data_IF_054424565818
#
_entry.id   IF_054424565818
#
_cell.length_a   1.000
_cell.length_b   1.000
_cell.length_c   1.000
_cell.angle_alpha   90.00
_cell.angle_beta   90.00
_cell.angle_gamma   90.00
#
_symmetry.space_group_name_H-M   'P 1'
#
loop_
_entity.id
_entity.type
_entity.pdbx_description
1 polymer ?
#
# COMPACT_ATOMS: atom_id res chain seq x y z
N UNK A 1 -4.40 -13.17 -2.11
CA UNK A 1 -3.31 -11.49 -2.65
C UNK A 1 -3.38 -11.19 -0.68
N UNK A 2 -2.34 -10.36 -0.81
CA UNK A 2 -1.82 -10.37 0.26
C UNK A 2 -1.68 -8.14 -0.28
N UNK A 3 -2.27 -7.29 0.75
CA UNK A 3 -2.49 -6.14 1.14
C UNK A 3 -1.71 -5.23 2.13
N UNK A 4 -0.92 -4.83 1.79
CA UNK A 4 0.53 -4.12 2.60
C UNK A 4 -0.01 -2.43 2.67
N UNK A 5 -0.93 -2.08 4.20
CA UNK A 5 -1.19 -0.99 4.24
C UNK A 5 -2.84 -0.71 4.06
N UNK A 6 -3.30 -1.91 3.97
CA UNK A 6 -5.04 -2.17 3.44
C UNK A 6 -5.76 -1.53 4.82
N UNK A 7 -5.57 -1.27 5.74
CA UNK A 7 -6.44 -0.62 6.55
C UNK A 7 -7.34 -1.34 7.40
N UNK A 8 -8.73 -1.50 6.76
CA UNK A 8 -9.94 -1.83 7.44
C UNK A 8 -10.13 -2.53 6.25
N UNK A 9 -9.61 -3.02 5.68
CA UNK A 9 -9.85 -4.12 4.59
C UNK A 9 -11.15 -4.00 3.53
N UNK A 10 -11.51 -2.63 3.62
CA UNK A 10 -12.85 -2.69 2.86
C UNK A 10 -12.22 -3.08 1.19
N UNK A 11 -11.43 -3.18 0.30
CA UNK A 11 -10.93 -3.05 -0.64
C UNK A 11 -10.83 -4.99 -0.70
N UNK A 12 -10.46 -5.68 0.58
CA UNK A 12 -10.34 -7.21 0.25
C UNK A 12 -11.99 -7.77 0.53
N UNK A 13 -13.03 -7.04 1.27
CA UNK A 13 -14.31 -7.11 1.33
C UNK A 13 -14.89 -7.34 -0.41
N UNK A 14 -14.51 -6.46 -1.07
CA UNK A 14 -15.01 -6.42 -2.11
C UNK A 14 -14.16 -7.18 -3.11
N UNK A 15 -13.13 -7.57 -3.29
CA UNK A 15 -12.72 -8.50 -3.74
C UNK A 15 -12.87 -9.73 -3.69
N UNK A 16 -13.28 -10.29 -2.66
CA UNK A 16 -14.00 -11.26 -1.91
C UNK A 16 -15.26 -12.11 -2.66
N UNK A 17 -15.87 -10.58 -2.81
CA UNK A 17 -17.76 -10.81 -3.26
C UNK A 17 -17.18 -11.16 -4.90
N UNK A 18 -16.26 -11.39 -5.50
CA UNK A 18 -15.70 -11.70 -6.82
C UNK A 18 -15.09 -12.68 -7.37
N UNK A 19 -14.33 -12.85 -6.28
CA UNK A 19 -13.55 -14.03 -6.12
C UNK A 19 -13.36 -14.69 -4.92
N UNK A 20 -14.50 -15.53 -4.87
CA UNK A 20 -15.10 -16.34 -3.83
C UNK A 20 -14.57 -17.45 -2.95
N UNK A 21 -13.47 -17.78 -3.76
CA UNK A 21 -11.99 -18.83 -3.31
C UNK A 21 -11.15 -18.36 -2.95
N UNK A 22 -11.15 -16.93 -2.98
CA UNK A 22 -9.80 -16.49 -2.84
C UNK A 22 -9.76 -16.04 -1.32
N UNK A 23 -8.14 -15.96 -1.06
CA UNK A 23 -8.09 -15.48 0.05
C UNK A 23 -7.50 -14.24 0.23
N UNK A 24 -7.68 -13.33 1.14
CA UNK A 24 -7.24 -12.10 1.19
C UNK A 24 -6.65 -11.79 2.53
N UNK A 25 -5.27 -11.36 2.57
CA UNK A 25 -4.74 -10.84 4.11
C UNK A 25 -4.33 -9.58 4.05
N UNK A 26 -4.58 -8.46 4.90
CA UNK A 26 -4.30 -7.73 4.99
C UNK A 26 -3.02 -7.01 5.55
N UNK A 27 -2.42 -6.29 5.35
CA UNK A 27 -0.53 -6.49 6.63
C UNK A 27 -0.95 -4.89 7.12
N UNK A 28 -0.86 -4.82 8.59
CA UNK A 28 -1.20 -4.18 8.98
C UNK A 28 -0.59 -3.39 10.15
N UNK A 29 0.00 -2.71 11.17
CA UNK A 29 -0.05 -2.13 12.45
C UNK A 29 -0.92 -3.34 13.58
N UNK A 30 0.25 -4.06 14.38
CA UNK A 30 -0.45 -4.52 15.20
C UNK A 30 -1.69 -3.70 16.27
N UNK A 31 -1.86 -2.55 16.56
CA UNK A 31 -3.01 -1.84 16.77
C UNK A 31 -4.57 -2.26 16.13
N UNK A 32 -4.28 -1.93 14.56
CA UNK A 32 -4.86 -2.17 13.48
C UNK A 32 -5.53 -3.74 13.84
N UNK A 33 -4.68 -4.84 13.46
CA UNK A 33 -4.45 -5.95 13.76
C UNK A 33 -5.53 -6.57 14.51
N UNK A 34 -5.45 -6.09 15.97
CA UNK A 34 -5.79 -6.11 17.03
C UNK A 34 -7.06 -5.76 17.20
N UNK A 35 -7.66 -4.49 16.25
CA UNK A 35 -8.75 -4.16 15.87
C UNK A 35 -9.84 -4.97 15.25
N UNK A 36 -9.74 -5.79 14.12
CA UNK A 36 -9.79 -6.04 12.85
C UNK A 36 -10.05 -7.66 13.25
N UNK A 37 -9.41 -8.21 14.25
CA UNK A 37 -9.26 -9.68 13.80
C UNK A 37 -10.46 -10.33 14.42
N UNK A 38 -11.18 -9.50 14.44
CA UNK A 38 -12.60 -10.82 14.39
C UNK A 38 -13.31 -10.13 13.18
N UNK A 39 -13.00 -9.46 12.11
CA UNK A 39 -13.91 -9.50 11.18
C UNK A 39 -14.01 -10.45 10.35
N UNK A 40 -15.05 -10.99 9.62
CA UNK A 40 -15.47 -11.91 8.98
C UNK A 40 -14.82 -11.68 7.62
N UNK A 41 -14.37 -13.19 6.86
CA UNK A 41 -14.01 -12.95 5.64
C UNK A 41 -12.46 -12.62 4.89
N UNK A 42 -11.89 -11.25 5.60
CA UNK A 42 -10.36 -10.76 5.39
C UNK A 42 -9.71 -10.83 6.90
N UNK A 43 -8.45 -11.98 6.36
CA UNK A 43 -7.78 -12.15 7.50
C UNK A 43 -6.69 -10.62 7.40
N UNK A 44 -6.34 -10.36 8.73
CA UNK A 44 -5.40 -9.61 9.29
C UNK A 44 -3.94 -9.94 9.79
N UNK A 45 -3.04 -9.39 9.81
CA UNK A 45 -1.61 -9.71 10.03
C UNK A 45 -0.61 -8.57 10.11
N UNK A 46 0.67 -8.47 11.39
CA UNK A 46 1.30 -7.65 11.37
C UNK A 46 2.70 -7.85 10.56
N UNK A 47 2.54 -9.12 9.85
CA UNK A 47 3.67 -9.48 9.06
C UNK A 47 3.13 -9.87 7.75
N UNK A 48 4.29 -9.49 6.46
CA UNK A 48 3.76 -10.06 5.39
C UNK A 48 4.26 -11.63 5.26
N UNK A 49 2.90 -12.33 4.58
CA UNK A 49 3.25 -13.64 4.63
C UNK A 49 4.30 -14.31 4.00
N UNK A 50 4.60 -15.29 4.32
CA UNK A 50 5.84 -16.09 3.54
C UNK A 50 5.85 -16.14 1.79
N UNK A 51 4.64 -16.07 1.64
CA UNK A 51 4.42 -16.14 -0.09
C UNK A 51 2.77 -15.91 -0.29
N UNK A 52 2.79 -14.92 -1.14
CA UNK A 52 1.05 -14.85 -1.94
C UNK A 52 0.91 -15.04 -3.32
N UNK A 53 0.34 -15.09 -3.94
CA UNK A 53 -0.15 -15.38 -5.62
C UNK A 53 0.24 -13.74 -6.23
N UNK A 54 -0.42 -12.38 -5.60
CA UNK A 54 -0.28 -11.33 -5.90
C UNK A 54 -0.13 -10.83 -3.87
N UNK A 55 1.21 -9.89 -4.33
CA UNK A 55 1.24 -8.56 -3.20
C UNK A 55 0.98 -7.22 -4.15
N UNK A 56 0.33 -7.05 -2.95
CA UNK A 56 -0.51 -5.10 -3.25
C UNK A 56 -0.05 -4.48 -2.32
N UNK A 57 -0.11 -3.02 -2.89
CA UNK A 57 0.36 -1.63 -1.41
C UNK A 57 -0.32 -0.80 -2.37
N UNK A 58 -0.97 0.04 -1.66
CA UNK A 58 -1.69 1.50 -2.39
C UNK A 58 -1.29 3.16 -1.56
N UNK A 59 -0.65 3.47 -1.77
CA UNK A 59 0.21 4.83 -1.21
C UNK A 59 0.83 4.61 0.16
N UNK A 60 0.99 3.71 0.09
CA UNK A 60 1.59 3.20 2.07
C UNK A 60 2.60 3.34 2.22
N UNK A 61 3.63 2.87 0.73
CA UNK A 61 5.10 2.94 0.93
C UNK A 61 5.46 4.32 1.70
N UNK A 62 5.26 5.57 1.06
CA UNK A 62 5.30 6.90 1.15
C UNK A 62 5.40 7.32 2.73
N UNK A 63 5.06 6.87 3.43
CA UNK A 63 4.81 6.75 4.99
C UNK A 63 5.69 5.91 5.70
N UNK A 64 6.60 5.21 5.10
CA UNK A 64 7.21 4.55 6.03
C UNK A 64 8.44 4.56 5.91
N UNK A 65 9.22 4.33 7.31
CA UNK A 65 11.24 4.76 7.54
C UNK A 65 12.10 3.72 6.80
N UNK A 66 11.24 2.76 5.92
CA UNK A 66 12.52 1.75 5.20
C UNK A 66 11.28 0.95 4.19
N UNK A 67 11.15 1.91 3.15
CA UNK A 67 9.40 1.48 2.32
C UNK A 67 10.87 0.36 0.71
N UNK A 68 11.68 0.75 0.78
CA UNK A 68 12.28 -0.46 0.21
C UNK A 68 12.93 -1.69 1.02
N UNK A 69 12.89 -2.10 1.92
CA UNK A 69 12.71 -3.67 2.77
C UNK A 69 11.80 -4.08 2.50
N UNK A 70 10.87 -3.11 2.19
CA UNK A 70 9.14 -3.44 2.50
C UNK A 70 8.76 -4.28 1.65
N UNK A 71 9.07 -3.34 0.51
CA UNK A 71 8.82 -3.79 -0.59
C UNK A 71 9.86 -4.67 -1.29
N UNK A 72 10.76 -5.43 -0.72
CA UNK A 72 11.43 -6.21 -1.02
C UNK A 72 11.49 -7.64 -1.09
N UNK A 73 10.71 -7.31 0.34
CA UNK A 73 9.87 -8.43 1.35
C UNK A 73 8.69 -9.10 0.81
N UNK A 74 8.33 -7.91 -0.50
CA UNK A 74 6.97 -7.90 -1.04
C UNK A 74 7.31 -8.67 -2.51
N UNK A 75 8.31 -8.23 -3.05
CA UNK A 75 8.69 -9.47 -3.91
C UNK A 75 9.09 -10.34 -3.70
N UNK A 76 9.67 -10.70 -2.69
CA UNK A 76 10.04 -12.31 -2.00
C UNK A 76 8.50 -12.95 -1.75
N UNK A 77 7.65 -12.50 -1.37
CA UNK A 77 6.30 -12.96 -1.08
C UNK A 77 5.84 -13.36 -2.52
N UNK A 78 5.96 -12.62 -3.20
CA UNK A 78 4.66 -12.94 -4.66
C UNK A 78 5.23 -13.66 -5.44
N UNK A 79 4.63 -14.16 -6.02
CA UNK A 79 4.68 -15.86 -6.68
C UNK A 79 4.35 -15.53 -9.01
N UNK A 80 3.34 -14.64 -8.53
CA UNK A 80 3.26 -13.86 -9.90
C UNK A 80 2.67 -12.50 -9.64
N UNK A 81 2.34 -11.61 -8.97
CA UNK A 81 2.29 -10.23 -9.21
C UNK A 81 2.69 -9.27 -7.97
N UNK A 82 3.63 -8.39 -8.24
CA UNK A 82 3.41 -7.23 -7.71
C UNK A 82 2.93 -5.72 -8.15
N UNK A 83 2.02 -5.21 -7.27
CA UNK A 83 1.26 -4.38 -7.63
C UNK A 83 1.25 -3.02 -6.85
N UNK A 84 1.53 -1.98 -7.50
CA UNK A 84 1.62 -0.72 -6.50
C UNK A 84 0.68 0.53 -7.18
N UNK A 85 -0.07 0.67 -6.67
CA UNK A 85 -0.95 1.98 -6.81
C UNK A 85 -1.21 3.05 -6.15
N UNK A 86 -0.88 4.25 -6.28
CA UNK A 86 -0.60 5.41 -5.37
C UNK A 86 0.15 6.39 -4.73
N UNK A 87 1.29 5.41 -5.51
CA UNK A 87 2.65 6.07 -4.92
C UNK A 87 2.89 7.33 -5.52
N UNK A 88 3.28 8.12 -4.94
CA UNK A 88 4.70 9.10 -4.70
C UNK A 88 6.02 8.89 -5.48
N UNK A 89 6.17 9.38 -6.74
CA UNK A 89 7.55 9.36 -7.81
C UNK A 89 8.11 10.37 -7.89
N UNK A 90 9.49 10.48 -7.50
CA UNK A 90 10.34 11.51 -8.16
C UNK A 90 11.89 10.37 -8.06
N UNK A 91 12.57 11.53 -9.32
CA UNK A 91 14.21 11.24 -9.25
C UNK A 91 14.49 11.40 -8.27
N UNK A 92 14.40 12.34 -7.21
CA UNK A 92 15.14 12.79 -6.23
C UNK A 92 14.56 12.33 -4.98
N UNK A 93 14.56 11.65 -4.06
CA UNK A 93 13.72 11.66 -2.70
C UNK A 93 13.91 12.50 -2.41
N UNK A 94 12.40 13.16 -1.65
CA UNK A 94 11.84 14.30 -1.14
C UNK A 94 11.09 13.78 0.15
N UNK A 95 11.57 14.79 1.16
CA UNK A 95 10.61 14.29 2.53
C UNK A 95 9.80 16.20 2.79
N UNK A 96 8.86 15.66 3.23
CA UNK A 96 7.89 16.77 3.29
C UNK A 96 6.71 16.12 4.00
N UNK A 97 6.40 17.65 5.30
CA UNK A 97 4.90 16.64 6.28
C UNK A 97 4.22 17.15 5.22
N UNK A 98 2.90 16.50 5.18
CA UNK A 98 2.08 16.35 4.60
C UNK A 98 0.64 16.14 5.35
N UNK A 99 0.08 17.79 5.68
CA UNK A 99 -1.05 17.93 6.65
C UNK A 99 -2.61 17.52 5.74
N UNK A 100 -3.25 16.99 6.47
CA UNK A 100 -4.86 16.35 6.86
C UNK A 100 -5.99 16.40 7.32
N UNK A 101 -7.11 16.25 7.10
CA UNK A 101 -7.56 16.48 8.65
C UNK A 101 -8.25 14.96 9.04
N UNK A 102 -8.33 14.76 10.30
CA UNK A 102 -8.60 13.05 10.67
C UNK A 102 -9.36 12.74 10.24
N UNK A 103 -10.39 13.27 9.79
CA UNK A 103 -11.80 12.85 9.40
C UNK A 103 -11.88 12.82 8.03
N UNK A 104 -11.12 13.43 7.30
CA UNK A 104 -11.36 13.64 5.93
C UNK A 104 -11.63 12.30 4.87
N UNK A 105 -10.17 11.51 5.44
CA UNK A 105 -10.20 10.12 4.33
C UNK A 105 -10.80 8.71 4.68
N UNK A 106 -11.88 8.65 6.49
CA UNK A 106 -12.58 8.04 6.83
C UNK A 106 -14.19 8.18 6.32
N UNK A 107 -14.61 6.98 5.92
CA UNK A 107 -16.12 6.84 5.46
C UNK A 107 -17.13 6.93 7.16
N UNK A 108 -18.09 8.04 7.32
CA UNK A 108 -18.98 7.62 8.64
C UNK A 108 -18.50 9.06 8.96
N UNK A 109 -19.97 9.34 9.63
CA UNK A 109 -19.09 10.15 10.98
C UNK A 109 -18.50 10.25 11.88
N UNK A 110 -17.95 11.82 12.38
CA UNK A 110 -17.22 11.82 13.06
C UNK A 110 -17.91 11.40 14.43
N UNK A 111 -16.99 9.97 15.28
CA UNK A 111 -17.31 9.00 16.61
C UNK A 111 -17.72 10.36 17.44
N UNK A 112 -18.84 10.63 18.41
CA UNK A 112 -18.96 11.01 19.79
C UNK A 112 -17.76 11.15 20.58
N UNK A 113 -17.57 12.46 20.96
CA UNK A 113 -16.30 13.39 21.99
C UNK A 113 -15.20 13.31 21.04
N UNK A 114 -15.01 12.86 19.68
CA UNK A 114 -13.80 13.06 19.25
C UNK A 114 -14.13 14.60 18.35
N UNK A 115 -12.83 15.08 17.86
CA UNK A 115 -13.12 16.87 17.15
C UNK A 115 -12.32 16.26 16.63
N UNK A 116 -12.34 17.16 14.89
CA UNK A 116 -11.75 16.64 13.72
C UNK A 116 -10.66 17.81 13.83
N UNK A 117 -9.55 16.87 13.68
CA UNK A 117 -8.54 18.47 13.98
C UNK A 117 -7.11 18.03 12.86
N UNK A 118 -6.19 18.42 12.65
CA UNK A 118 -5.07 18.75 11.99
C UNK A 118 -4.20 18.06 11.74
N UNK A 119 -4.06 16.44 11.36
CA UNK A 119 -3.04 15.47 11.42
C UNK A 119 -2.01 15.86 10.59
N UNK A 120 -0.28 15.93 10.89
CA UNK A 120 0.78 16.18 10.06
C UNK A 120 1.46 14.66 10.09
N UNK A 121 1.88 14.40 9.02
CA UNK A 121 2.58 12.77 9.53
C UNK A 121 3.23 13.23 7.76
N UNK A 122 4.84 12.53 7.98
CA UNK A 122 6.18 12.69 7.28
C UNK A 122 5.46 12.10 6.15
N UNK A 123 6.29 12.41 4.76
CA UNK A 123 5.81 11.62 3.58
C UNK A 123 7.38 11.57 2.94
N UNK A 124 7.40 10.57 2.39
CA UNK A 124 8.77 11.09 1.24
C UNK A 124 8.14 10.47 -0.16
N UNK A 125 8.69 10.56 -1.02
CA UNK A 125 8.45 10.63 -2.31
C UNK A 125 9.71 9.15 -2.49
N UNK A 126 9.28 8.48 -3.51
CA UNK A 126 10.15 7.02 -3.99
C UNK A 126 10.93 7.44 -5.41
N UNK A 127 12.06 6.79 -5.23
CA UNK A 127 12.63 6.71 -6.92
C UNK A 127 12.16 5.19 -7.33
N UNK A 128 11.66 6.14 -8.45
CA UNK A 128 11.27 4.39 -9.50
C UNK A 128 12.28 3.62 -10.07
N UNK A 129 13.39 3.97 -10.60
CA UNK A 129 14.06 3.18 -11.18
C UNK A 129 14.72 2.29 -10.02
N UNK A 130 15.31 2.45 -8.88
CA UNK A 130 15.46 1.63 -7.54
C UNK A 130 14.50 0.57 -7.38
N UNK A 131 12.89 1.37 -7.53
CA UNK A 131 12.14 -0.25 -7.88
C UNK A 131 12.30 -1.15 -9.14
N UNK A 132 12.27 -0.28 -10.04
CA UNK A 132 12.48 -1.24 -11.32
C UNK A 132 13.83 -1.98 -11.22
N UNK A 133 14.90 -1.44 -10.43
CA UNK A 133 16.24 -2.34 -10.51
C UNK A 133 15.69 -3.29 -9.52
N UNK A 134 14.82 -3.52 -8.55
CA UNK A 134 14.81 -4.03 -7.22
C UNK A 134 13.80 -5.42 -7.57
N UNK A 135 12.74 -4.72 -8.44
CA UNK A 135 11.86 -6.03 -9.32
C UNK A 135 12.34 -6.96 -10.31
N UNK A 136 13.57 -6.52 -11.11
CA UNK A 136 14.73 -7.05 -11.91
C UNK A 136 15.45 -7.72 -11.41
N UNK A 137 16.36 -7.54 -10.47
CA UNK A 137 16.99 -8.46 -9.24
C UNK A 137 16.11 -9.25 -8.59
N UNK A 138 14.84 -9.24 -8.56
CA UNK A 138 13.74 -10.36 -7.81
C UNK A 138 13.37 -11.08 -8.92
N UNK A 139 13.51 -11.06 -10.00
CA UNK A 139 12.94 -11.81 -11.59
C UNK A 139 11.78 -11.34 -11.16
N UNK A 140 11.20 -10.16 -11.74
CA UNK A 140 10.61 -10.00 -12.23
C UNK A 140 10.60 -8.89 -13.26
N UNK A 141 9.26 -8.82 -14.47
CA UNK A 141 8.99 -7.54 -15.19
C UNK A 141 8.34 -6.43 -14.79
N UNK A 142 8.22 -5.03 -15.69
CA UNK A 142 7.16 -4.44 -15.16
C UNK A 142 6.91 -4.07 -16.44
N UNK A 143 4.99 -5.11 -16.47
CA UNK A 143 4.48 -5.14 -17.26
C UNK A 143 3.18 -3.99 -17.99
N UNK A 144 3.06 -2.94 -16.62
CA UNK A 144 1.95 -1.74 -17.12
C UNK A 144 2.72 -0.89 -16.24
N UNK A 145 2.80 0.37 -16.73
CA UNK A 145 3.18 1.97 -15.70
C UNK A 145 1.76 2.61 -16.91
N UNK A 146 0.96 3.42 -15.49
CA UNK A 146 -0.05 3.78 -15.49
C UNK A 146 0.11 5.25 -14.93
N UNK A 147 -0.15 6.19 -15.59
CA UNK A 147 0.06 7.52 -14.77
C UNK A 147 -1.15 7.61 -14.22
N UNK A 148 -1.27 8.52 -12.84
CA UNK A 148 -2.35 8.98 -12.22
C UNK A 148 -2.68 10.37 -12.38
N UNK A 149 -3.71 10.59 -12.48
CA UNK A 149 -4.33 12.33 -12.44
C UNK A 149 -4.58 12.50 -11.27
N UNK A 150 -3.42 13.15 -10.18
CA UNK A 150 -3.72 13.95 -9.25
C UNK A 150 -2.44 14.25 -7.74
N UNK A 151 -2.28 15.22 -7.14
CA UNK A 151 -1.54 14.89 -5.94
C UNK A 151 0.02 15.03 -5.91
N UNK A 152 0.19 16.02 -6.93
CA UNK A 152 1.77 16.48 -6.88
C UNK A 152 2.21 17.50 -6.55
N UNK A 153 3.36 17.04 -4.94
CA UNK A 153 3.47 18.31 -4.54
C UNK A 153 5.68 18.01 -4.94
N UNK A 154 5.17 19.16 -5.41
CA UNK A 154 6.90 19.66 -6.72
C UNK A 154 6.53 19.18 -7.68
N UNK A 155 7.79 18.82 -7.91
CA UNK A 155 7.80 17.55 -8.97
C UNK A 155 7.93 16.23 -8.41
N UNK A 156 6.82 15.82 -7.67
CA UNK A 156 6.55 14.32 -7.78
C UNK A 156 5.15 14.41 -8.38
N UNK A 157 5.49 12.80 -9.29
CA UNK A 157 4.21 12.34 -9.81
C UNK A 157 3.79 10.79 -9.21
N UNK A 158 2.40 10.91 -9.89
CA UNK A 158 1.41 9.38 -9.18
C UNK A 158 1.82 8.69 -10.31
N UNK A 159 1.61 7.32 -10.14
CA UNK A 159 1.57 6.17 -11.31
C UNK A 159 1.82 4.43 -10.58
N UNK A 160 0.80 3.90 -10.70
CA UNK A 160 0.70 2.67 -11.20
C UNK A 160 1.62 1.79 -11.58
N UNK A 161 2.12 0.93 -10.92
CA UNK A 161 3.21 -0.51 -11.52
C UNK A 161 2.75 -1.35 -11.00
N UNK A 162 2.47 -2.50 -12.45
CA UNK A 162 2.03 -3.60 -12.30
C UNK A 162 3.64 -4.81 -13.07
N UNK A 163 4.11 -5.53 -11.79
CA UNK A 163 5.24 -6.66 -11.87
C UNK A 163 4.79 -7.75 -12.48
N UNK A 164 5.04 -8.65 -12.69
CA UNK A 164 4.83 -9.88 -13.46
C UNK A 164 6.11 -10.94 -13.23
N UNK A 165 6.28 -11.69 -12.48
CA UNK A 165 7.03 -13.02 -12.28
C UNK A 165 7.53 -13.70 -13.52
N UNK A 166 9.00 -13.43 -14.06
CA UNK A 166 9.20 -14.43 -15.00
C UNK A 166 9.59 -15.99 -14.96
#
# INVERSE_FOLDING_TARGET
MTDFGGATGELGADFLTVFRGGVFTVVENTTLVDLMKDRSGVQFSNRIPASCDIFYTSGTLQYLDDPMAVLAAGFDSAKQYVVLVHNSFSDVETFHVQTSRLFSNGGGPIPDGFEDQDVSYPHRTLNEDQIMALASAKGFECISRIGEIGGTIGDSYGKQLVFQKL
#
